data_IF_359681610767
#
_entry.id   IF_359681610767
#
_cell.length_a   1.000
_cell.length_b   1.000
_cell.length_c   1.000
_cell.angle_alpha   90.00
_cell.angle_beta   90.00
_cell.angle_gamma   90.00
#
_symmetry.space_group_name_H-M   'P 1'
#
loop_
_entity.id
_entity.type
_entity.pdbx_description
1 polymer ?
#
# COMPACT_ATOMS: atom_id res chain seq x y z
N UNK A 1 -2.23 -3.35 8.63
CA UNK A 1 -3.37 -2.36 8.62
C UNK A 1 -3.56 -1.66 7.10
N UNK A 2 -3.08 -0.76 6.56
CA UNK A 2 -3.05 -0.02 6.04
C UNK A 2 -2.96 -0.81 4.66
N UNK A 3 -1.66 -1.76 4.20
CA UNK A 3 -1.27 -2.52 3.54
C UNK A 3 -1.95 -3.87 3.22
N UNK A 4 -2.82 -4.35 4.27
CA UNK A 4 -4.07 -5.59 3.84
C UNK A 4 -5.43 -4.44 3.48
N UNK A 5 -5.31 -3.65 3.84
CA UNK A 5 -6.78 -2.95 3.17
C UNK A 5 -6.59 -2.86 1.61
N UNK A 6 -5.36 -2.12 1.27
CA UNK A 6 -5.08 -1.93 -0.18
C UNK A 6 -4.57 -3.52 -0.96
N UNK A 7 -4.48 -4.77 0.17
CA UNK A 7 -4.08 -5.97 -0.44
C UNK A 7 -2.50 -5.40 -1.48
N UNK A 8 -2.14 -4.98 -0.94
CA UNK A 8 -0.18 -4.19 -1.22
C UNK A 8 0.48 -4.36 -0.24
N UNK A 9 2.02 -5.26 -0.84
CA UNK A 9 3.14 -5.74 0.38
C UNK A 9 3.35 -4.28 1.04
N UNK A 10 3.77 -4.12 2.40
CA UNK A 10 4.12 -2.94 2.73
C UNK A 10 5.77 -2.28 2.29
N UNK A 11 6.61 -3.09 1.67
CA UNK A 11 7.24 -2.31 0.92
C UNK A 11 6.37 -1.12 -0.29
N UNK A 12 5.36 -1.40 -0.63
CA UNK A 12 4.63 -1.13 -1.92
C UNK A 12 4.02 0.12 -1.11
N UNK A 13 3.44 0.38 -0.30
CA UNK A 13 2.64 1.09 0.82
C UNK A 13 4.05 2.25 1.02
N UNK A 14 5.16 1.63 1.84
CA UNK A 14 6.22 2.51 2.13
C UNK A 14 6.96 3.88 1.13
N UNK A 15 6.16 2.96 -0.54
CA UNK A 15 7.14 3.62 -1.82
C UNK A 15 6.13 4.17 -2.08
N UNK A 16 4.85 4.05 -1.96
CA UNK A 16 3.38 5.04 -2.50
C UNK A 16 3.56 6.23 -1.22
N UNK A 17 4.01 6.39 -0.16
CA UNK A 17 4.36 7.17 1.22
C UNK A 17 5.14 8.25 0.67
N UNK A 18 6.70 7.70 0.37
CA UNK A 18 7.71 8.27 0.03
C UNK A 18 7.08 9.30 -1.78
N UNK A 19 6.86 8.28 -2.29
CA UNK A 19 6.73 8.86 -4.25
C UNK A 19 5.31 9.64 -3.43
N UNK A 20 4.73 10.58 -2.39
CA UNK A 20 3.79 11.52 -2.09
C UNK A 20 1.86 11.00 -3.19
N UNK A 21 1.74 9.94 -3.51
CA UNK A 21 1.09 9.23 -4.38
C UNK A 21 -0.06 9.03 -3.19
N UNK A 22 -0.12 8.10 -2.15
CA UNK A 22 -1.11 8.54 -1.03
C UNK A 22 -0.94 9.74 -0.13
N UNK A 23 -2.16 10.55 0.56
CA UNK A 23 -1.97 11.46 1.25
C UNK A 23 -1.45 11.10 2.44
N UNK A 24 -0.49 11.07 3.32
CA UNK A 24 -0.17 10.48 4.34
C UNK A 24 0.44 11.21 5.04
N UNK A 25 0.49 11.63 6.41
CA UNK A 25 1.03 12.66 7.77
C UNK A 25 2.07 11.99 8.23
N UNK A 26 3.11 12.73 8.19
CA UNK A 26 4.34 12.31 8.70
C UNK A 26 4.21 12.77 9.94
N UNK A 27 3.92 11.74 11.11
CA UNK A 27 3.95 12.01 12.81
C UNK A 27 5.44 11.31 13.03
N UNK A 28 5.90 12.30 13.84
CA UNK A 28 7.32 11.65 14.51
C UNK A 28 7.89 11.16 13.53
N UNK A 29 8.14 9.97 13.57
CA UNK A 29 8.77 8.22 12.89
C UNK A 29 8.20 7.39 11.95
N UNK A 30 7.19 7.96 12.01
CA UNK A 30 5.79 7.44 11.14
C UNK A 30 5.11 8.29 10.26
N UNK A 31 4.49 7.18 9.39
CA UNK A 31 3.42 7.50 8.60
C UNK A 31 1.88 7.33 8.51
N UNK A 32 1.07 8.73 9.66
CA UNK A 32 -0.08 7.94 9.63
C UNK A 32 -0.95 8.36 8.31
N UNK A 33 -1.53 7.22 7.91
CA UNK A 33 -2.84 7.14 6.81
C UNK A 33 -3.75 7.13 7.37
N UNK A 34 -5.25 8.15 7.47
CA UNK A 34 -6.32 7.98 7.23
C UNK A 34 -6.99 6.56 6.30
N UNK A 35 -7.88 5.54 7.19
CA UNK A 35 -7.97 4.38 6.69
C UNK A 35 -9.27 4.69 5.29
N UNK A 36 -10.00 5.77 5.42
CA UNK A 36 -10.61 6.26 4.51
C UNK A 36 -9.79 7.26 3.24
N UNK A 37 -8.78 7.58 2.88
CA UNK A 37 -7.80 8.19 2.43
C UNK A 37 -6.99 6.86 1.56
N UNK A 38 -6.80 5.63 2.62
CA UNK A 38 -6.41 4.39 1.98
C UNK A 38 -7.73 3.77 1.42
N UNK A 39 -8.66 3.28 1.64
CA UNK A 39 -9.58 3.03 0.85
C UNK A 39 -9.95 3.72 -0.42
N UNK A 40 -10.08 5.05 -0.62
CA UNK A 40 -10.81 5.91 -1.80
C UNK A 40 -9.45 5.78 -2.54
N UNK A 41 -8.23 6.06 -2.14
CA UNK A 41 -6.82 5.50 -2.72
C UNK A 41 -6.88 4.06 -3.40
N UNK A 42 -7.46 2.91 -2.40
CA UNK A 42 -7.87 1.37 -2.92
C UNK A 42 -8.77 1.20 -4.33
N UNK A 43 -9.45 2.33 -4.20
CA UNK A 43 -10.61 2.40 -5.54
C UNK A 43 -10.01 2.55 -6.30
N UNK A 44 -9.49 3.70 -6.63
CA UNK A 44 -8.36 4.58 -7.59
C UNK A 44 -7.25 3.62 -8.25
N UNK A 45 -6.75 3.01 -7.27
CA UNK A 45 -5.19 2.32 -7.28
C UNK A 45 -5.34 1.07 -8.48
N UNK A 46 -5.28 1.25 -9.82
CA UNK A 46 -5.08 0.30 -10.75
C UNK A 46 -3.37 -0.23 -10.47
N UNK A 47 -4.16 -1.47 -9.53
CA UNK A 47 -2.86 -1.97 -9.39
C UNK A 47 -1.68 -2.95 -10.32
N UNK A 48 -2.08 -2.40 -11.66
CA UNK A 48 -1.18 -3.08 -12.44
C UNK A 48 0.11 -2.37 -12.87
N UNK A 49 0.82 -2.69 -11.97
CA UNK A 49 2.92 -2.63 -11.83
C UNK A 49 2.43 -4.33 -12.32
N UNK A 50 2.62 -4.58 -13.50
CA UNK A 50 2.79 -6.06 -14.34
C UNK A 50 3.57 -6.85 -13.92
N UNK A 51 3.19 -7.32 -12.64
CA UNK A 51 4.06 -8.60 -12.42
C UNK A 51 3.37 -9.82 -12.17
N UNK A 52 3.03 -10.59 -13.00
CA UNK A 52 1.68 -12.07 -12.63
C UNK A 52 2.37 -12.55 -11.38
N UNK A 53 1.16 -12.46 -10.52
CA UNK A 53 1.34 -13.34 -9.35
C UNK A 53 1.95 -14.67 -9.71
N UNK A 54 3.71 -14.54 -9.00
CA UNK A 54 3.92 -15.85 -8.70
C UNK A 54 3.69 -15.86 -7.25
N UNK A 55 2.46 -17.21 -7.39
CA UNK A 55 2.31 -18.04 -6.38
C UNK A 55 3.41 -19.08 -6.08
N UNK A 56 4.58 -19.06 -5.67
CA UNK A 56 5.69 -19.70 -4.80
C UNK A 56 4.95 -19.65 -3.67
N UNK A 57 4.13 -21.30 -3.45
CA UNK A 57 3.86 -21.98 -2.55
C UNK A 57 4.89 -21.74 -1.50
N UNK A 58 5.11 -21.24 -0.22
CA UNK A 58 6.11 -21.95 0.86
C UNK A 58 5.42 -22.07 2.18
N UNK A 59 3.89 -23.10 2.37
CA UNK A 59 4.03 -23.78 3.00
C UNK A 59 5.21 -25.13 3.76
N UNK A 60 5.84 -24.58 4.40
CA UNK A 60 6.65 -25.99 5.55
C UNK A 60 7.03 -24.91 6.96
#
# INVERSE_FOLDING_TARGET
EAAEILGVHTGTLKRLCREKKIVAEKIHNGWLIHSDVVQEFAKRYDGRRGRPANNVAGSK
#
